data_IF_991565051106
#
_entry.id   IF_991565051106
#
_cell.length_a   1.000
_cell.length_b   1.000
_cell.length_c   1.000
_cell.angle_alpha   90.00
_cell.angle_beta   90.00
_cell.angle_gamma   90.00
#
_symmetry.space_group_name_H-M   'P 1'
#
loop_
_entity.id
_entity.type
_entity.pdbx_description
1 polymer ?
#
# COMPACT_ATOMS: atom_id res chain seq x y z
N UNK A 1 75.78 8.97 -0.88
CA UNK A 1 74.51 8.20 -1.78
C UNK A 1 73.68 7.79 -1.35
N UNK A 2 72.48 8.11 -2.29
CA UNK A 2 71.13 8.31 -1.82
C UNK A 2 70.30 6.54 -1.55
N UNK A 3 69.79 6.43 -0.26
CA UNK A 3 69.56 5.42 -0.21
C UNK A 3 68.22 5.20 -0.56
N UNK A 4 68.19 3.66 -1.61
CA UNK A 4 66.65 3.20 -2.16
C UNK A 4 66.12 2.25 -1.06
N UNK A 5 64.64 3.21 -0.50
CA UNK A 5 63.96 2.18 0.28
C UNK A 5 62.80 2.07 -0.96
N UNK A 6 62.65 1.16 -1.11
CA UNK A 6 61.35 0.03 -1.94
C UNK A 6 60.21 -0.18 -0.75
N UNK A 7 59.22 0.57 -0.88
CA UNK A 7 58.13 0.23 -0.72
C UNK A 7 57.36 -0.34 -1.60
N UNK A 8 56.63 -1.94 -1.14
CA UNK A 8 55.52 -2.50 -2.02
C UNK A 8 54.26 -1.76 -1.70
N UNK A 9 54.13 -0.86 -2.77
CA UNK A 9 52.82 -0.72 -2.60
C UNK A 9 51.39 -1.62 -3.06
N UNK A 10 51.31 -2.75 -2.31
CA UNK A 10 50.27 -4.00 -2.73
C UNK A 10 48.74 -3.17 -2.08
N UNK A 11 48.37 -2.38 -3.02
CA UNK A 11 46.95 -1.85 -3.01
C UNK A 11 45.98 -3.41 -2.65
N UNK A 12 45.63 -3.39 -2.04
CA UNK A 12 44.52 -3.96 -1.59
C UNK A 12 42.92 -2.90 -1.73
N UNK A 13 42.13 -3.11 -2.58
CA UNK A 13 41.22 -2.19 -2.95
C UNK A 13 40.60 -2.31 -1.65
N UNK A 14 40.19 -1.65 -0.21
CA UNK A 14 39.58 -1.79 0.53
C UNK A 14 38.32 -0.77 -0.34
N UNK A 15 36.98 -1.82 0.13
CA UNK A 15 35.81 -1.08 -0.27
C UNK A 15 35.74 0.09 0.81
N UNK A 16 35.49 1.33 0.28
CA UNK A 16 35.29 2.38 1.16
C UNK A 16 33.39 2.44 1.86
N UNK A 17 34.00 2.17 2.73
CA UNK A 17 32.54 2.51 4.30
C UNK A 17 32.34 3.79 4.38
N UNK A 18 32.06 4.19 3.24
CA UNK A 18 31.95 5.79 3.00
C UNK A 18 30.02 5.66 3.33
N UNK A 19 29.41 6.02 3.96
CA UNK A 19 27.87 6.43 3.63
C UNK A 19 27.64 7.05 2.47
N UNK A 20 28.28 7.93 2.01
CA UNK A 20 27.69 8.89 0.42
C UNK A 20 28.15 8.20 -0.31
N UNK A 21 29.43 7.68 -0.53
CA UNK A 21 29.29 6.72 -1.73
C UNK A 21 28.62 5.71 -1.68
N UNK A 22 28.14 4.89 -0.80
CA UNK A 22 26.35 4.02 -0.73
C UNK A 22 25.70 4.45 -1.33
N UNK A 23 25.20 5.71 -0.30
CA UNK A 23 23.95 6.76 -1.33
C UNK A 23 23.61 6.47 -2.29
N UNK A 24 25.24 6.75 -3.30
CA UNK A 24 25.40 7.34 -4.53
C UNK A 24 24.47 6.05 -5.07
N UNK A 25 25.19 5.05 -4.52
CA UNK A 25 25.41 3.83 -5.81
C UNK A 25 23.91 3.07 -5.44
N UNK A 26 23.29 3.50 -4.42
CA UNK A 26 21.56 3.27 -4.14
C UNK A 26 20.58 3.73 -4.84
N UNK A 27 21.10 5.14 -4.98
CA UNK A 27 20.25 5.87 -5.46
C UNK A 27 20.51 5.54 -7.35
N UNK A 28 21.25 4.86 -7.82
CA UNK A 28 21.82 4.83 -9.00
C UNK A 28 21.24 3.08 -9.41
N UNK A 29 21.17 2.42 -8.56
CA UNK A 29 20.64 1.29 -9.39
C UNK A 29 19.05 0.71 -9.59
N UNK A 30 18.29 1.74 -9.20
CA UNK A 30 16.78 1.68 -10.02
C UNK A 30 16.39 3.26 -10.42
N UNK A 31 15.70 3.72 -11.34
CA UNK A 31 15.12 5.41 -11.60
C UNK A 31 14.33 5.88 -10.31
N UNK A 32 13.79 4.52 -9.77
CA UNK A 32 12.84 5.28 -8.49
C UNK A 32 13.26 4.53 -7.33
N UNK A 33 13.97 5.24 -6.02
CA UNK A 33 14.41 4.71 -5.07
C UNK A 33 14.28 5.83 -3.72
N UNK A 34 13.74 4.13 -2.74
CA UNK A 34 13.23 4.90 -1.75
C UNK A 34 13.93 4.74 -0.31
N UNK A 35 14.53 5.63 0.32
CA UNK A 35 15.27 5.35 1.72
C UNK A 35 13.59 5.45 2.67
N UNK A 36 13.32 4.24 3.62
CA UNK A 36 12.35 3.79 4.52
C UNK A 36 12.64 2.95 5.29
N UNK A 37 11.79 3.21 6.42
CA UNK A 37 12.26 2.35 7.70
C UNK A 37 11.11 1.10 7.64
N UNK A 38 11.79 0.40 7.90
CA UNK A 38 11.34 -1.29 7.37
C UNK A 38 11.41 -1.69 5.84
N UNK A 39 10.69 -2.28 5.49
CA UNK A 39 10.44 -3.05 4.22
C UNK A 39 9.25 -2.76 3.71
N UNK A 40 9.11 -3.00 2.01
CA UNK A 40 7.56 -2.10 1.35
C UNK A 40 6.37 -3.46 2.29
N UNK A 41 6.73 -4.77 2.29
CA UNK A 41 6.16 -5.88 2.81
C UNK A 41 5.91 -5.19 4.55
N UNK A 42 6.92 -4.69 5.10
CA UNK A 42 6.94 -4.82 6.98
C UNK A 42 7.22 -3.51 7.12
N UNK A 43 6.84 -2.40 6.93
CA UNK A 43 6.96 -0.99 7.29
C UNK A 43 6.95 -0.79 8.62
N UNK A 44 8.22 -0.31 9.43
CA UNK A 44 8.00 -0.05 10.67
C UNK A 44 7.58 1.44 11.03
N UNK A 45 6.83 2.40 10.35
CA UNK A 45 6.59 3.90 10.15
C UNK A 45 5.52 3.81 9.90
N UNK A 46 4.63 5.12 9.73
CA UNK A 46 3.06 5.27 9.08
C UNK A 46 3.60 6.48 7.99
N UNK A 47 5.08 7.17 7.97
CA UNK A 47 5.43 8.05 7.20
C UNK A 47 5.54 6.89 6.23
N UNK A 48 6.30 6.42 6.53
CA UNK A 48 6.96 5.06 5.45
C UNK A 48 5.97 4.36 4.62
N UNK A 49 5.20 3.79 5.52
CA UNK A 49 3.38 2.90 4.88
C UNK A 49 2.97 3.82 3.71
N UNK A 50 2.95 5.07 3.86
CA UNK A 50 1.95 6.01 3.26
C UNK A 50 2.61 6.36 2.09
N UNK A 51 3.88 6.62 1.98
CA UNK A 51 4.80 7.05 0.56
C UNK A 51 4.50 5.10 0.04
N UNK A 52 4.96 3.95 0.80
CA UNK A 52 4.54 3.14 0.13
C UNK A 52 3.28 2.43 -1.20
N UNK A 53 2.44 3.03 -0.48
CA UNK A 53 0.81 3.22 -0.74
C UNK A 53 0.77 4.07 -1.78
N UNK A 54 1.42 5.11 -1.58
CA UNK A 54 1.47 5.92 -2.77
C UNK A 54 2.34 5.46 -3.96
N UNK A 55 3.30 5.05 -3.77
CA UNK A 55 3.79 4.46 -5.10
C UNK A 55 3.52 3.38 -5.72
N UNK A 56 2.69 2.07 -5.03
CA UNK A 56 2.03 1.15 -5.48
C UNK A 56 0.98 1.39 -6.21
N UNK A 57 0.07 2.59 -5.18
CA UNK A 57 -0.92 3.53 -6.08
C UNK A 57 -0.54 3.74 -8.38
N UNK A 58 0.07 3.91 -7.47
CA UNK A 58 0.70 4.37 -9.08
C UNK A 58 1.39 3.71 -9.62
N UNK A 59 1.54 2.26 -9.81
CA UNK A 59 1.82 0.46 -10.30
C UNK A 59 3.63 1.32 -11.22
N UNK A 60 4.42 2.05 -9.84
CA UNK A 60 5.79 2.42 -10.74
C UNK A 60 6.57 1.72 -9.88
N UNK A 61 7.54 0.65 -10.57
CA UNK A 61 8.61 -0.15 -9.95
C UNK A 61 9.58 0.78 -9.27
N UNK A 62 9.65 0.79 -8.46
CA UNK A 62 10.76 1.24 -7.08
C UNK A 62 11.56 0.30 -6.39
N UNK A 63 13.10 0.61 -5.85
CA UNK A 63 13.90 -0.38 -4.65
C UNK A 63 13.47 0.53 -3.58
N UNK A 64 14.16 0.18 -2.96
CA UNK A 64 13.72 0.26 -1.13
C UNK A 64 14.97 -0.03 -0.84
N UNK A 65 15.67 1.17 0.70
CA UNK A 65 16.43 0.73 1.45
C UNK A 65 15.97 1.30 2.71
N UNK A 66 15.68 -0.40 3.95
CA UNK A 66 15.67 -0.02 5.27
C UNK A 66 16.63 0.81 5.75
N UNK A 67 16.06 1.75 6.31
CA UNK A 67 17.69 3.09 7.39
C UNK A 67 17.53 2.47 8.71
N UNK A 68 16.59 1.95 9.01
CA UNK A 68 17.08 0.83 10.26
C UNK A 68 18.05 0.11 10.49
N UNK A 69 18.41 -0.48 9.35
CA UNK A 69 19.54 -1.70 9.04
C UNK A 69 21.08 -1.41 8.83
N UNK A 70 20.95 0.37 9.16
CA UNK A 70 22.25 0.94 8.61
C UNK A 70 22.14 2.25 9.25
N UNK A 71 22.68 2.82 10.54
CA UNK A 71 22.88 3.75 10.83
C UNK A 71 23.06 4.97 9.95
N UNK A 72 24.54 4.40 9.74
CA UNK A 72 25.19 5.82 8.45
C UNK A 72 24.85 5.71 7.19
N UNK A 73 24.24 5.05 7.10
CA UNK A 73 23.34 5.68 5.75
C UNK A 73 22.04 6.21 6.12
N UNK A 74 21.23 6.00 7.58
CA UNK A 74 20.42 6.60 7.91
C UNK A 74 20.56 7.89 8.37
N UNK A 75 21.76 8.81 8.67
CA UNK A 75 22.38 9.82 9.21
C UNK A 75 22.91 10.41 7.63
N UNK A 76 23.63 9.51 6.84
CA UNK A 76 24.40 9.71 5.59
C UNK A 76 23.35 10.23 5.13
N UNK A 77 21.82 9.85 4.91
CA UNK A 77 20.79 10.47 3.81
C UNK A 77 20.37 11.97 4.00
N UNK A 78 20.23 12.01 5.13
CA UNK A 78 19.60 13.22 5.70
C UNK A 78 20.56 14.88 5.32
N UNK A 79 22.39 14.56 5.37
CA UNK A 79 23.03 15.14 5.07
C UNK A 79 23.01 15.55 3.63
N UNK A 80 23.14 14.41 2.48
CA UNK A 80 23.26 14.14 1.31
C UNK A 80 21.85 15.05 0.96
N UNK A 81 20.60 14.68 1.08
CA UNK A 81 19.41 15.22 0.68
C UNK A 81 19.43 16.91 1.24
N UNK A 82 20.19 17.37 1.90
CA UNK A 82 19.97 18.63 3.24
C UNK A 82 18.67 18.48 3.41
N UNK A 83 18.22 17.23 4.14
CA UNK A 83 16.44 16.84 4.27
C UNK A 83 16.47 15.88 5.68
N UNK A 84 15.80 16.48 6.74
CA UNK A 84 16.34 16.28 8.33
C UNK A 84 15.62 14.68 8.39
N UNK A 85 14.31 14.56 7.68
CA UNK A 85 13.23 13.40 7.83
C UNK A 85 13.25 12.27 6.57
N UNK A 86 12.55 11.20 7.55
CA UNK A 86 12.61 9.75 6.48
C UNK A 86 11.42 9.63 6.49
N UNK A 87 10.26 8.77 5.34
CA UNK A 87 11.20 8.57 4.24
C UNK A 87 11.49 9.39 3.40
N UNK A 88 12.05 9.11 2.05
CA UNK A 88 12.91 10.00 1.09
C UNK A 88 13.33 9.92 0.12
N UNK A 89 12.32 10.06 -1.21
CA UNK A 89 11.96 9.45 -2.20
C UNK A 89 13.13 10.44 -3.50
N UNK A 90 13.88 9.42 -4.33
CA UNK A 90 14.49 10.41 -5.08
C UNK A 90 13.73 9.23 -6.67
N UNK A 91 13.94 10.23 -7.89
CA UNK A 91 13.61 9.65 -8.86
C UNK A 91 14.27 10.08 -10.06
N UNK A 92 15.17 9.66 -10.67
CA UNK A 92 16.42 9.81 -11.57
C UNK A 92 17.71 9.89 -10.98
N UNK A 93 17.56 10.07 -9.48
CA UNK A 93 19.03 10.30 -8.63
C UNK A 93 18.78 11.92 -8.24
N UNK A 94 17.29 12.28 -8.31
CA UNK A 94 17.08 14.02 -7.92
C UNK A 94 16.18 13.37 -6.54
N UNK A 95 16.62 14.05 -5.62
CA UNK A 95 15.48 14.08 -4.17
C UNK A 95 13.75 14.91 -4.63
N UNK A 96 12.82 13.99 -4.35
CA UNK A 96 11.90 14.83 -4.91
C UNK A 96 10.88 15.01 -3.58
N UNK A 97 11.14 14.13 -2.22
CA UNK A 97 10.57 14.75 -1.19
C UNK A 97 10.73 13.88 0.07
N UNK A 98 10.15 14.29 1.23
CA UNK A 98 9.29 13.51 1.94
C UNK A 98 8.23 13.39 2.02
N UNK A 99 7.53 12.12 3.14
CA UNK A 99 6.11 11.56 2.86
C UNK A 99 4.87 12.23 2.71
N UNK A 100 4.73 13.75 2.94
CA UNK A 100 3.88 14.95 2.86
C UNK A 100 3.87 15.46 1.34
N UNK A 101 5.11 15.85 0.95
CA UNK A 101 5.45 16.40 -0.56
C UNK A 101 4.57 15.61 -1.54
N UNK A 102 5.48 13.90 -1.51
CA UNK A 102 4.97 12.99 -2.20
C UNK A 102 3.33 12.97 -2.39
N UNK A 103 2.85 12.69 -1.18
CA UNK A 103 1.46 12.61 -1.06
C UNK A 103 0.22 14.01 -1.94
N UNK A 104 1.18 15.30 -1.99
CA UNK A 104 0.64 16.17 -2.40
C UNK A 104 0.96 16.22 -3.64
N UNK A 105 2.31 15.83 -4.54
CA UNK A 105 2.55 15.74 -5.88
C UNK A 105 2.12 14.85 -6.07
N UNK A 106 1.57 13.78 -5.92
CA UNK A 106 0.56 12.21 -6.25
C UNK A 106 -1.00 13.26 -6.02
N UNK A 107 -1.43 14.11 -5.13
CA UNK A 107 -2.55 14.47 -5.91
C UNK A 107 -3.02 15.32 -6.50
N UNK A 108 -1.61 16.01 -6.90
CA UNK A 108 -1.84 16.72 -8.10
C UNK A 108 -1.55 16.45 -9.67
N UNK A 109 -0.72 15.52 -9.90
CA UNK A 109 -0.46 14.61 -10.86
C UNK A 109 0.73 14.43 -10.71
N UNK A 110 1.46 15.63 -10.64
CA UNK A 110 3.30 16.04 -10.45
C UNK A 110 3.80 14.71 -10.94
N UNK A 111 3.32 14.00 -9.38
CA UNK A 111 4.66 12.86 -9.42
C UNK A 111 3.99 11.76 -10.66
N UNK A 112 3.39 11.74 -11.36
CA UNK A 112 3.21 11.25 -12.50
C UNK A 112 4.21 11.33 -13.43
N UNK A 113 4.60 12.83 -13.74
CA UNK A 113 5.72 13.57 -14.98
C UNK A 113 6.57 12.36 -14.77
N UNK A 114 6.86 12.61 -13.44
CA UNK A 114 8.42 12.45 -12.94
C UNK A 114 9.31 10.75 -13.19
N UNK A 115 7.79 10.21 -12.70
CA UNK A 115 7.35 8.45 -13.19
C UNK A 115 7.39 8.22 -14.78
N UNK A 116 6.86 8.57 -15.94
CA UNK A 116 6.97 9.26 -16.81
C UNK A 116 8.53 9.49 -17.54
N UNK A 117 9.22 10.10 -17.01
CA UNK A 117 10.73 10.53 -17.06
C UNK A 117 11.59 9.67 -16.79
N UNK A 118 10.95 8.91 -15.90
CA UNK A 118 11.98 8.03 -15.03
C UNK A 118 11.77 6.52 -16.19
N UNK A 119 10.19 6.37 -16.27
CA UNK A 119 10.09 4.83 -16.91
C UNK A 119 9.44 5.29 -17.94
N UNK A 120 10.19 5.33 -19.51
CA UNK A 120 9.11 6.38 -20.53
C UNK A 120 8.06 5.64 -21.30
N UNK A 121 8.72 4.43 -20.88
CA UNK A 121 7.98 3.15 -22.04
C UNK A 121 6.56 2.64 -21.09
N UNK A 122 6.63 3.02 -19.79
CA UNK A 122 5.41 2.94 -18.81
C UNK A 122 4.47 3.67 -18.83
N UNK A 123 2.82 3.63 -18.66
CA UNK A 123 2.12 4.29 -18.98
C UNK A 123 1.47 4.22 -17.33
N UNK A 124 1.44 5.78 -16.98
CA UNK A 124 1.50 6.45 -15.61
C UNK A 124 0.05 6.58 -15.52
N UNK A 125 -0.85 6.04 -14.44
CA UNK A 125 -2.08 7.41 -14.31
C UNK A 125 -2.22 7.42 -13.08
N UNK A 126 -2.60 8.94 -12.31
CA UNK A 126 -3.11 9.05 -11.34
C UNK A 126 -3.77 8.00 -10.44
N UNK A 127 -3.68 7.39 -9.44
CA UNK A 127 -5.06 6.62 -8.51
C UNK A 127 -5.73 7.29 -8.95
N UNK A 128 -7.47 6.19 -9.00
CA UNK A 128 -8.41 6.90 -8.69
C UNK A 128 -8.61 7.58 -7.41
N UNK A 129 -9.19 8.67 -7.16
CA UNK A 129 -9.55 8.95 -6.08
C UNK A 129 -10.35 7.90 -5.06
N UNK A 130 -10.60 7.79 -3.44
CA UNK A 130 -11.21 7.04 -3.27
C UNK A 130 -12.92 7.87 -3.19
N UNK A 131 -13.34 6.47 -3.62
CA UNK A 131 -15.21 6.83 -3.91
C UNK A 131 -15.58 6.62 -2.67
N UNK A 132 -16.99 6.87 -2.46
CA UNK A 132 -17.74 6.90 -1.30
C UNK A 132 -18.44 5.15 -1.42
N UNK A 133 -18.58 5.00 -0.06
CA UNK A 133 -18.98 3.58 0.09
C UNK A 133 -20.79 3.65 -0.02
N UNK A 134 -21.13 2.64 -0.96
CA UNK A 134 -22.52 2.56 -1.25
C UNK A 134 -23.26 2.01 -0.57
N UNK A 135 -23.75 2.95 0.71
CA UNK A 135 -24.90 1.65 1.78
C UNK A 135 -26.09 1.47 1.09
N UNK A 136 -26.28 0.08 0.82
CA UNK A 136 -27.32 -0.42 0.47
C UNK A 136 -28.54 -1.45 1.48
N UNK A 137 -29.69 -1.49 1.47
CA UNK A 137 -30.03 -2.49 2.34
C UNK A 137 -29.85 -3.77 2.30
N UNK A 138 -30.35 -4.73 3.04
CA UNK A 138 -29.87 -6.31 2.73
C UNK A 138 -30.96 -6.40 1.52
N UNK A 139 -32.38 -6.34 1.56
CA UNK A 139 -32.88 -6.45 0.16
C UNK A 139 -32.28 -6.38 -1.74
N UNK A 140 -32.07 -5.23 -1.07
CA UNK A 140 -30.70 -4.53 -2.58
C UNK A 140 -29.64 -5.28 -2.79
N UNK A 141 -28.93 -5.30 -1.24
CA UNK A 141 -27.95 -6.43 -2.06
C UNK A 141 -28.14 -8.30 -2.08
N UNK A 142 -29.20 -8.48 -1.26
CA UNK A 142 -29.70 -9.81 -1.78
C UNK A 142 -29.91 -9.49 -3.42
N UNK A 143 -30.87 -9.05 -3.65
CA UNK A 143 -31.19 -8.80 -5.35
C UNK A 143 -29.64 -8.89 -6.14
N UNK A 144 -29.14 -8.00 -5.90
CA UNK A 144 -27.69 -7.72 -6.52
C UNK A 144 -26.97 -9.07 -6.49
N UNK A 145 -26.59 -9.78 -5.52
CA UNK A 145 -26.03 -11.11 -5.05
C UNK A 145 -27.25 -11.92 -6.81
N UNK A 146 -28.22 -11.81 -6.03
CA UNK A 146 -29.05 -12.81 -7.47
C UNK A 146 -28.68 -12.67 -8.39
N UNK A 147 -28.85 -11.10 -9.02
CA UNK A 147 -28.38 -10.70 -10.66
C UNK A 147 -26.61 -11.34 -10.97
N UNK A 148 -26.08 -11.02 -10.13
CA UNK A 148 -24.55 -10.95 -10.54
C UNK A 148 -24.02 -11.85 -9.16
N UNK A 149 -24.05 -13.81 -8.94
CA UNK A 149 -23.66 -14.12 -8.01
C UNK A 149 -22.05 -14.71 -7.68
N UNK A 150 -21.52 -14.18 -8.50
CA UNK A 150 -20.18 -13.93 -8.26
C UNK A 150 -19.39 -12.78 -7.76
N UNK A 151 -20.25 -12.21 -7.56
CA UNK A 151 -19.90 -10.81 -6.58
C UNK A 151 -19.74 -11.55 -5.02
N UNK A 152 -18.57 -11.08 -4.61
CA UNK A 152 -18.04 -11.28 -3.05
C UNK A 152 -18.72 -10.89 -1.89
N UNK A 153 -19.42 -11.41 -1.30
CA UNK A 153 -20.21 -10.71 0.23
C UNK A 153 -19.07 -11.17 1.20
N UNK A 154 -18.06 -10.24 1.43
CA UNK A 154 -17.33 -10.41 2.42
C UNK A 154 -17.80 -10.08 3.59
N UNK A 155 -17.63 -10.98 4.60
CA UNK A 155 -17.83 -10.87 6.14
C UNK A 155 -16.57 -10.79 7.31
N UNK A 156 -16.97 -9.33 7.59
CA UNK A 156 -15.46 -9.28 8.51
C UNK A 156 -15.92 -9.50 9.96
N UNK A 157 -17.14 -10.10 10.12
CA UNK A 157 -17.00 -11.31 11.34
C UNK A 157 -16.10 -12.19 11.44
N UNK A 158 -15.69 -12.48 13.09
CA UNK A 158 -15.07 -14.04 13.33
C UNK A 158 -15.60 -14.83 13.40
N UNK A 159 -15.13 -15.83 13.46
CA UNK A 159 -15.42 -17.43 12.93
C UNK A 159 -16.66 -17.78 14.06
N UNK A 160 -16.36 -17.16 15.62
CA UNK A 160 -17.65 -17.53 16.62
C UNK A 160 -18.86 -16.95 16.09
N UNK A 161 -18.91 -15.71 15.64
CA UNK A 161 -20.03 -15.11 15.34
C UNK A 161 -20.66 -15.65 13.98
N UNK A 162 -19.62 -16.01 13.03
CA UNK A 162 -20.18 -17.00 11.86
C UNK A 162 -20.56 -18.34 12.05
N UNK A 163 -20.13 -19.17 12.93
CA UNK A 163 -20.70 -20.23 13.51
C UNK A 163 -22.55 -19.63 14.00
N UNK A 164 -22.67 -18.70 14.65
CA UNK A 164 -24.03 -18.70 14.97
C UNK A 164 -25.00 -18.42 13.83
N UNK A 165 -24.60 -17.55 13.09
CA UNK A 165 -25.37 -16.74 12.04
C UNK A 165 -24.42 -16.63 10.63
N UNK A 166 -24.90 -17.02 9.63
CA UNK A 166 -23.99 -16.92 8.39
C UNK A 166 -24.91 -16.93 6.95
N UNK A 167 -24.79 -15.74 6.27
CA UNK A 167 -25.69 -15.86 4.81
C UNK A 167 -24.65 -16.92 4.09
N UNK A 168 -25.64 -17.49 3.34
CA UNK A 168 -25.01 -18.73 2.23
C UNK A 168 -24.03 -17.54 1.25
N UNK A 169 -22.99 -18.26 1.41
CA UNK A 169 -21.91 -17.97 0.09
C UNK A 169 -20.81 -16.85 1.06
N UNK A 170 -21.26 -16.08 1.82
CA UNK A 170 -20.57 -15.41 2.69
C UNK A 170 -19.31 -15.63 2.72
N UNK A 171 -17.92 -15.18 2.42
CA UNK A 171 -16.51 -15.40 2.68
C UNK A 171 -16.24 -14.63 3.93
N UNK A 172 -15.91 -14.98 5.02
CA UNK A 172 -15.27 -14.62 5.65
C UNK A 172 -13.69 -13.90 5.47
N UNK A 173 -13.29 -12.27 5.54
CA UNK A 173 -12.46 -11.65 5.29
C UNK A 173 -11.72 -11.47 6.22
N UNK A 174 -10.20 -11.93 6.49
CA UNK A 174 -9.25 -12.49 7.25
C UNK A 174 -7.78 -11.29 6.61
N UNK A 175 -7.00 -11.25 7.82
CA UNK A 175 -6.10 -9.92 7.17
C UNK A 175 -4.97 -10.97 5.90
N UNK A 176 -5.22 -12.20 5.59
CA UNK A 176 -4.43 -12.18 4.75
C UNK A 176 -5.41 -12.41 3.05
N UNK A 177 -6.45 -13.12 3.26
CA UNK A 177 -7.74 -12.11 2.12
C UNK A 177 -7.77 -10.69 1.78
N UNK A 178 -7.82 -9.95 3.27
CA UNK A 178 -7.87 -8.63 2.70
C UNK A 178 -6.39 -8.05 1.90
N UNK A 179 -5.13 -8.97 1.90
CA UNK A 179 -4.14 -8.37 1.56
C UNK A 179 -3.92 -9.29 0.29
N UNK A 180 -4.34 -10.38 0.08
CA UNK A 180 -4.67 -10.71 -1.48
C UNK A 180 -5.71 -9.89 -2.40
N UNK A 181 -6.93 -9.38 -1.75
CA UNK A 181 -7.74 -8.58 -2.31
C UNK A 181 -7.19 -7.30 -3.15
N UNK A 182 -6.49 -6.89 -2.46
CA UNK A 182 -5.87 -5.32 -2.72
C UNK A 182 -4.67 -5.33 -3.22
N UNK A 183 -3.67 -6.70 -3.85
CA UNK A 183 -2.51 -6.97 -3.70
C UNK A 183 -2.89 -7.68 -5.28
N UNK A 184 -4.20 -8.02 -5.58
CA UNK A 184 -4.07 -9.12 -7.49
C UNK A 184 -5.54 -9.21 -7.44
N UNK A 185 -6.77 -8.42 -7.04
CA UNK A 185 -7.91 -8.40 -7.57
C UNK A 185 -7.82 -7.02 -8.48
N UNK A 186 -9.02 -7.21 -9.29
CA UNK A 186 -9.03 -6.10 -10.29
C UNK A 186 -9.85 -4.88 -9.21
N UNK A 187 -9.26 -3.24 -9.18
CA UNK A 187 -10.74 -2.77 -8.39
C UNK A 187 -11.64 -2.56 -8.72
N UNK A 188 -12.00 -2.75 -9.80
CA UNK A 188 -13.60 -2.27 -11.04
C UNK A 188 -14.29 -3.64 -10.37
N UNK A 189 -14.24 -4.59 -9.79
CA UNK A 189 -15.01 -5.49 -9.59
C UNK A 189 -15.55 -5.27 -8.18
N UNK A 190 -17.40 -5.41 -8.16
CA UNK A 190 -17.98 -5.20 -6.99
C UNK A 190 -17.56 -5.91 -5.75
N UNK A 191 -17.20 -5.39 -4.40
CA UNK A 191 -17.10 -5.89 -3.25
C UNK A 191 -18.44 -5.42 -2.48
N UNK A 192 -18.81 -6.29 -2.01
CA UNK A 192 -20.02 -6.33 -0.51
C UNK A 192 -19.01 -6.41 0.89
N UNK A 193 -19.56 -5.67 1.90
CA UNK A 193 -19.11 -6.03 3.02
C UNK A 193 -20.39 -5.80 3.97
N UNK A 194 -20.40 -6.94 4.90
CA UNK A 194 -20.93 -7.65 5.61
C UNK A 194 -20.21 -7.47 7.35
N UNK A 195 -21.46 -7.40 8.55
CA UNK A 195 -20.77 -7.29 9.66
C UNK A 195 -21.92 -7.66 10.48
N UNK A 196 -22.59 -7.11 12.22
CA UNK A 196 -22.93 -7.95 12.35
C UNK A 196 -24.73 -6.42 12.64
N UNK A 197 -23.80 -5.50 12.02
CA UNK A 197 -25.05 -4.16 12.22
C UNK A 197 -24.53 -3.07 11.41
N UNK A 198 -23.58 -3.65 10.57
CA UNK A 198 -22.93 -2.54 9.44
C UNK A 198 -21.94 -1.53 9.60
N UNK A 199 -21.82 -1.12 11.23
CA UNK A 199 -20.54 -0.55 11.36
C UNK A 199 -18.76 -0.90 10.94
N UNK A 200 -18.84 -2.03 11.38
CA UNK A 200 -17.92 -2.65 10.93
C UNK A 200 -17.35 -2.64 9.72
N UNK A 201 -18.08 -3.46 9.06
CA UNK A 201 -18.44 -3.40 7.80
C UNK A 201 -18.56 -2.20 6.37
N UNK A 202 -18.62 -1.07 6.86
CA UNK A 202 -18.51 0.16 6.77
C UNK A 202 -17.23 0.76 7.01
N UNK A 203 -16.62 0.54 8.09
CA UNK A 203 -14.64 0.75 8.06
C UNK A 203 -14.02 -0.25 7.02
N UNK A 204 -14.37 -1.51 7.04
CA UNK A 204 -13.50 -2.12 5.98
C UNK A 204 -13.70 -1.83 4.81
N UNK A 205 -15.61 -1.41 4.16
CA UNK A 205 -15.46 -1.11 2.90
C UNK A 205 -14.98 0.20 2.74
N UNK A 206 -14.51 1.48 3.72
CA UNK A 206 -13.78 2.50 3.47
C UNK A 206 -12.29 1.92 3.03
N UNK A 207 -11.82 1.23 3.97
CA UNK A 207 -10.17 1.23 3.78
C UNK A 207 -10.13 0.47 1.85
N UNK A 208 -11.18 -0.54 1.87
CA UNK A 208 -10.90 -0.92 0.28
C UNK A 208 -11.14 0.06 -1.00
N UNK A 209 -12.36 0.86 -0.70
CA UNK A 209 -12.14 2.44 -1.55
C UNK A 209 -10.64 3.19 -1.23
N UNK A 210 -10.32 3.46 -0.20
CA UNK A 210 -9.14 3.96 -0.02
C UNK A 210 -7.34 3.72 -1.27
N UNK A 211 -7.67 1.91 -0.69
CA UNK A 211 -6.87 0.92 -2.27
C UNK A 211 -7.34 1.11 -3.81
N UNK A 212 -8.20 2.23 -3.95
CA UNK A 212 -8.68 1.86 -5.26
C UNK A 212 -9.84 1.52 -5.77
N UNK A 213 -10.31 0.82 -4.78
CA UNK A 213 -11.64 -0.27 -5.77
C UNK A 213 -13.05 1.03 -6.02
N UNK A 214 -13.76 0.81 -6.57
CA UNK A 214 -14.17 1.71 -7.38
C UNK A 214 -15.98 1.14 -7.07
N UNK A 215 -15.98 0.11 -6.96
CA UNK A 215 -17.10 -0.51 -6.30
C UNK A 215 -17.62 -1.54 -5.27
N UNK A 216 -17.89 -0.26 -4.12
CA UNK A 216 -17.80 -0.95 -2.78
C UNK A 216 -18.97 -0.53 -2.12
N UNK A 217 -19.67 -2.13 -1.35
CA UNK A 217 -21.06 -1.46 -0.98
C UNK A 217 -20.88 -2.39 0.66
N UNK A 218 -21.69 -1.23 1.04
CA UNK A 218 -22.06 -1.65 2.72
C UNK A 218 -23.09 -2.74 2.94
N UNK A 219 -23.31 -3.31 3.49
CA UNK A 219 -24.84 -3.90 4.33
C UNK A 219 -24.93 -3.02 5.35
N UNK A 220 -26.17 -2.28 4.81
CA UNK A 220 -26.88 -1.62 6.28
C UNK A 220 -27.37 -2.78 7.39
N UNK A 221 -27.15 -2.14 8.48
CA UNK A 221 -27.61 -2.80 9.45
C UNK A 221 -27.73 -4.40 9.61
N UNK A 222 -26.17 -5.05 8.55
CA UNK A 222 -25.56 -6.07 8.62
C UNK A 222 -26.22 -7.53 8.65
N UNK A 223 -26.07 -8.37 9.12
CA UNK A 223 -26.56 -9.43 9.19
C UNK A 223 -27.64 -9.37 9.88
N UNK A 224 -27.45 -8.76 11.03
CA UNK A 224 -29.29 -8.54 12.16
C UNK A 224 -30.21 -8.21 10.92
N UNK A 225 -30.35 -7.03 10.14
CA UNK A 225 -31.12 -6.15 9.42
C UNK A 225 -31.58 -7.87 8.17
N UNK A 226 -30.21 -8.17 7.30
CA UNK A 226 -30.37 -9.52 6.74
C UNK A 226 -31.08 -10.41 6.90
N UNK A 227 -31.41 -11.13 8.23
CA UNK A 227 -32.08 -12.07 9.30
C UNK A 227 -33.75 -11.38 9.34
N UNK A 228 -33.54 -10.20 9.41
CA UNK A 228 -35.00 -9.73 9.67
C UNK A 228 -36.17 -9.54 8.08
N UNK A 229 -35.02 -8.90 6.95
CA UNK A 229 -35.79 -8.50 5.86
C UNK A 229 -35.73 -9.29 4.69
N UNK A 230 -34.37 -10.48 4.62
CA UNK A 230 -34.10 -11.42 3.29
C UNK A 230 -34.05 -12.63 3.78
N UNK A 231 -33.85 -13.01 5.12
CA UNK A 231 -33.86 -14.65 4.99
C UNK A 231 -34.19 -14.74 7.05
N UNK A 232 -35.10 -14.87 7.27
CA UNK A 232 -35.57 -15.29 9.05
C UNK A 232 -35.42 -16.84 9.11
N UNK A 233 -34.62 -17.80 8.53
CA UNK A 233 -34.46 -18.93 8.69
C UNK A 233 -32.51 -18.49 9.81
N UNK A 234 -31.88 -17.68 9.24
CA UNK A 234 -30.60 -17.31 9.54
C UNK A 234 -30.81 -16.53 11.40
N UNK A 235 -30.03 -17.69 12.43
CA UNK A 235 -29.95 -17.18 13.61
C UNK A 235 -29.54 -15.08 13.99
N UNK A 236 -30.83 -14.97 14.95
CA UNK A 236 -29.78 -13.50 15.28
C UNK A 236 -29.40 -13.40 16.77
N UNK A 237 -28.54 -12.88 17.32
CA UNK A 237 -27.72 -12.59 18.70
C UNK A 237 -27.47 -11.40 18.97
#
# INVERSE_FOLDING_TARGET
>A
MKFNVVSNDDGEAAASNDPKSQIESLVSSAPVFLFMKGSPDAPQCGFSSRVIETLRGWNVPFETFNVLSDEGIRDGIKEYANWPTIPQLYVNKEFVGGCDIIEEMSGNGELGELFKEAHPNLEFTPPPPPVEVQNLPPEDIAELLKKQPDIPLLDVRGPEERAIACVAGARMIDQALAQEIVNSWDPNIPLVFMCHKGGRSLQAAQYFTQQGFQNVYNVVGGIDAWSLTVDSEIPRY
#
